data_IF_199343910322
#
_entry.id   IF_199343910322
#
_cell.length_a   1.000
_cell.length_b   1.000
_cell.length_c   1.000
_cell.angle_alpha   90.00
_cell.angle_beta   90.00
_cell.angle_gamma   90.00
#
_symmetry.space_group_name_H-M   'P 1'
#
loop_
_entity.id
_entity.type
_entity.pdbx_description
1 polymer ?
#
# COMPACT_ATOMS: atom_id res chain seq x y z
N UNK A 1 41.69 -13.72 26.25
CA UNK A 1 42.19 -12.42 26.68
C UNK A 1 42.44 -11.64 25.58
N UNK A 2 41.54 -10.49 25.04
CA UNK A 2 41.42 -9.14 24.50
C UNK A 2 40.00 -8.86 24.26
N UNK A 3 39.54 -7.70 24.51
CA UNK A 3 38.55 -7.05 24.81
C UNK A 3 39.37 -6.07 23.64
N UNK A 4 38.31 -5.63 22.44
CA UNK A 4 38.62 -4.50 21.84
C UNK A 4 37.31 -4.04 21.80
N UNK A 5 37.32 -2.66 22.70
CA UNK A 5 36.36 -1.77 22.69
C UNK A 5 35.64 -1.14 21.37
N UNK A 6 34.93 -1.12 21.18
CA UNK A 6 34.57 0.38 20.16
C UNK A 6 33.79 1.20 20.94
N UNK A 7 34.43 2.28 20.99
CA UNK A 7 33.80 3.93 21.27
C UNK A 7 33.21 4.45 20.13
N UNK A 8 31.83 4.63 20.30
CA UNK A 8 31.27 5.40 19.22
C UNK A 8 30.87 6.92 19.74
N UNK A 9 31.92 7.98 19.06
CA UNK A 9 31.51 9.20 19.51
C UNK A 9 30.43 9.66 18.90
N UNK A 10 29.61 10.32 20.22
CA UNK A 10 28.32 11.14 19.60
C UNK A 10 28.72 12.53 19.10
N UNK A 11 28.81 12.92 18.01
CA UNK A 11 29.02 14.48 17.21
C UNK A 11 27.36 15.11 17.65
N UNK A 12 26.97 15.64 18.48
CA UNK A 12 26.01 16.83 18.67
C UNK A 12 26.42 17.75 17.39
N UNK A 13 25.72 18.06 16.37
CA UNK A 13 25.20 19.20 15.07
C UNK A 13 24.21 19.58 15.78
N UNK A 14 24.07 20.80 16.11
CA UNK A 14 23.03 21.96 16.64
C UNK A 14 22.99 22.58 15.40
N UNK A 15 21.99 22.32 14.26
CA UNK A 15 21.23 22.87 13.45
C UNK A 15 20.26 24.07 13.71
N UNK A 16 20.56 25.36 14.27
CA UNK A 16 19.64 26.47 14.13
C UNK A 16 19.02 26.52 12.78
N UNK A 17 18.03 25.80 11.69
CA UNK A 17 17.55 25.90 10.85
C UNK A 17 15.54 26.96 11.08
N UNK A 18 15.79 27.84 10.64
CA UNK A 18 14.53 28.84 10.70
C UNK A 18 13.42 28.33 9.96
N UNK A 19 12.37 27.91 10.26
CA UNK A 19 11.31 27.52 9.65
C UNK A 19 10.54 28.64 9.06
N UNK A 20 11.14 28.51 7.58
CA UNK A 20 9.87 29.10 6.68
C UNK A 20 7.90 28.52 6.81
N UNK A 21 6.86 29.14 7.42
CA UNK A 21 5.72 28.89 7.96
C UNK A 21 5.27 28.83 6.31
N UNK A 22 5.03 27.49 5.74
CA UNK A 22 3.80 27.37 4.61
C UNK A 22 2.46 27.00 5.41
N UNK A 23 1.31 28.00 5.52
CA UNK A 23 0.26 27.81 5.86
C UNK A 23 -0.66 26.56 5.90
N UNK A 24 -0.93 25.66 6.89
CA UNK A 24 -1.35 24.12 6.68
C UNK A 24 -2.65 24.86 6.72
N UNK A 25 -3.82 24.62 5.58
CA UNK A 25 -5.30 24.70 5.36
C UNK A 25 -5.88 23.51 5.94
N UNK A 26 -6.45 24.03 7.15
CA UNK A 26 -7.57 23.56 8.29
C UNK A 26 -8.86 24.11 8.05
N UNK A 27 -9.88 23.29 6.83
CA UNK A 27 -11.09 23.65 6.50
C UNK A 27 -12.00 23.24 7.86
N UNK A 28 -12.68 24.39 8.92
CA UNK A 28 -13.47 24.46 9.61
C UNK A 28 -14.11 25.45 9.91
N UNK A 29 -15.52 24.98 9.31
CA UNK A 29 -16.95 25.67 8.48
C UNK A 29 -18.09 25.13 9.83
N UNK A 30 -17.68 25.93 10.68
CA UNK A 30 -19.00 25.80 11.63
C UNK A 30 -19.82 27.13 11.53
N UNK A 31 -21.12 26.67 10.72
CA UNK A 31 -22.01 27.95 10.61
C UNK A 31 -23.32 27.63 11.36
N UNK A 32 -23.19 28.01 12.58
CA UNK A 32 -24.93 27.64 13.61
C UNK A 32 -25.45 28.75 13.39
N UNK A 33 -26.98 28.68 13.10
CA UNK A 33 -28.13 29.34 13.83
C UNK A 33 -29.22 28.48 13.32
N UNK A 34 -29.85 28.83 14.83
CA UNK A 34 -31.33 27.75 15.59
C UNK A 34 -32.45 28.31 14.75
N UNK A 35 -33.10 27.68 15.31
CA UNK A 35 -34.66 27.43 16.27
C UNK A 35 -35.69 26.68 15.97
N UNK A 36 -36.69 25.88 16.97
CA UNK A 36 -38.10 25.95 16.94
C UNK A 36 -37.54 23.93 16.50
N UNK A 37 -38.18 22.84 17.57
CA UNK A 37 -39.39 23.32 18.29
C UNK A 37 -40.22 21.80 18.11
N UNK A 38 -40.94 20.64 18.35
CA UNK A 38 -41.78 20.27 18.05
C UNK A 38 -41.81 18.78 18.22
N UNK A 39 -41.30 17.95 19.69
CA UNK A 39 -42.95 16.91 20.27
C UNK A 39 -42.70 15.67 19.13
N UNK A 40 -42.21 14.26 19.83
CA UNK A 40 -43.35 12.91 19.72
C UNK A 40 -42.96 12.72 18.12
N UNK A 41 -42.65 11.19 18.32
CA UNK A 41 -42.94 9.87 19.41
C UNK A 41 -44.02 8.74 18.22
N UNK A 42 -43.27 8.11 18.18
CA UNK A 42 -44.23 6.29 17.48
C UNK A 42 -44.44 6.30 16.00
N UNK A 43 -44.22 5.32 15.41
CA UNK A 43 -44.56 4.15 15.17
C UNK A 43 -43.99 3.23 14.40
N UNK A 44 -43.77 1.65 14.60
CA UNK A 44 -43.61 0.44 14.51
C UNK A 44 -43.96 -0.16 12.76
N UNK A 45 -43.60 -0.68 12.38
CA UNK A 45 -43.80 -1.96 11.49
C UNK A 45 -44.22 -2.43 10.28
N UNK A 46 -43.60 -3.28 9.96
CA UNK A 46 -43.95 -4.10 9.03
C UNK A 46 -44.39 -3.44 7.57
N UNK A 47 -44.23 -4.42 6.26
CA UNK A 47 -43.21 -5.87 6.27
C UNK A 47 -44.49 -5.87 4.64
N UNK A 48 -43.92 -7.08 4.01
CA UNK A 48 -44.18 -7.78 2.91
C UNK A 48 -44.22 -8.10 1.50
N UNK A 49 -43.37 -8.19 0.60
CA UNK A 49 -43.68 -8.96 -0.60
C UNK A 49 -44.07 -8.75 -1.60
N UNK A 50 -43.51 -8.34 -2.85
CA UNK A 50 -44.12 -8.29 -4.29
C UNK A 50 -43.00 -9.01 -5.65
N UNK A 51 -42.72 -10.41 -5.38
CA UNK A 51 -42.52 -10.77 -7.00
C UNK A 51 -42.92 -10.88 -7.77
N UNK A 52 -42.89 -9.98 -9.11
CA UNK A 52 -43.23 -10.09 -10.36
C UNK A 52 -41.83 -10.85 -11.53
N UNK A 53 -41.61 -11.88 -11.91
CA UNK A 53 -41.60 -12.06 -13.28
C UNK A 53 -41.89 -11.64 -14.16
N UNK A 54 -41.11 -10.99 -15.32
CA UNK A 54 -41.72 -11.58 -16.88
C UNK A 54 -40.48 -11.76 -17.70
N UNK A 55 -41.15 -12.56 -18.43
CA UNK A 55 -40.69 -13.32 -19.80
C UNK A 55 -40.94 -12.34 -20.86
N UNK A 56 -39.92 -12.23 -21.68
CA UNK A 56 -40.11 -11.68 -23.15
C UNK A 56 -39.24 -11.94 -23.74
N UNK A 57 -39.45 -12.94 -24.66
CA UNK A 57 -38.68 -13.93 -26.11
C UNK A 57 -39.05 -13.07 -27.45
N UNK A 58 -37.42 -13.09 -27.71
CA UNK A 58 -37.66 -13.56 -29.43
C UNK A 58 -36.89 -12.54 -30.50
N UNK A 59 -36.68 -13.18 -31.17
CA UNK A 59 -36.31 -12.34 -32.45
C UNK A 59 -35.16 -12.37 -33.03
N UNK A 60 -34.61 -13.87 -33.89
CA UNK A 60 -33.43 -14.19 -34.96
C UNK A 60 -33.64 -13.59 -36.05
N UNK A 61 -32.62 -13.34 -36.90
CA UNK A 61 -32.40 -13.09 -38.36
C UNK A 61 -31.28 -12.00 -38.35
N UNK A 62 -30.81 -12.26 -39.70
CA UNK A 62 -30.85 -13.30 -40.77
C UNK A 62 -29.72 -12.80 -41.56
N UNK A 63 -28.45 -12.79 -41.64
CA UNK A 63 -27.26 -12.85 -42.93
C UNK A 63 -27.57 -12.97 -44.07
N UNK A 64 -27.39 -12.28 -44.88
CA UNK A 64 -26.97 -12.67 -46.52
C UNK A 64 -25.68 -11.65 -47.19
N UNK A 65 -24.60 -12.62 -48.27
CA UNK A 65 -24.34 -12.09 -48.82
C UNK A 65 -22.49 -11.53 -48.90
N UNK A 66 -21.75 -12.09 -49.63
CA UNK A 66 -21.66 -12.90 -50.98
C UNK A 66 -20.58 -13.32 -51.53
N UNK A 67 -19.72 -13.71 -51.87
CA UNK A 67 -19.03 -13.84 -53.02
C UNK A 67 -17.94 -12.78 -53.57
N UNK A 68 -16.50 -12.95 -54.00
CA UNK A 68 -15.84 -13.85 -54.49
C UNK A 68 -14.81 -13.86 -55.01
N UNK A 69 -13.07 -14.05 -54.59
CA UNK A 69 -12.28 -13.80 -55.47
C UNK A 69 -11.32 -15.17 -55.17
N UNK A 70 -10.73 -15.56 -56.42
CA UNK A 70 -10.27 -16.84 -57.20
C UNK A 70 -8.71 -17.04 -56.96
N UNK A 71 -8.52 -18.15 -56.39
CA UNK A 71 -7.22 -19.13 -57.53
C UNK A 71 -6.10 -19.76 -57.22
N UNK A 72 -5.91 -20.63 -57.08
CA UNK A 72 -4.45 -21.39 -57.66
C UNK A 72 -3.34 -21.20 -56.20
N UNK A 73 -2.58 -22.40 -55.86
CA UNK A 73 -2.63 -23.55 -56.30
C UNK A 73 -0.74 -24.16 -56.09
N UNK A 74 -0.98 -24.92 -55.11
CA UNK A 74 1.28 -25.30 -55.27
C UNK A 74 1.72 -26.24 -54.14
N UNK A 75 1.64 -27.47 -54.50
CA UNK A 75 2.42 -28.11 -53.51
C UNK A 75 3.33 -28.46 -52.72
N UNK A 76 3.78 -28.98 -51.18
CA UNK A 76 4.67 -29.87 -51.15
C UNK A 76 5.60 -29.16 -50.17
N UNK A 77 5.94 -29.90 -48.69
CA UNK A 77 7.10 -30.05 -48.04
C UNK A 77 6.88 -30.16 -46.33
N UNK A 78 5.95 -31.32 -45.85
CA UNK A 78 6.07 -31.19 -44.38
C UNK A 78 7.05 -32.36 -43.87
N UNK A 79 8.18 -31.90 -42.80
CA UNK A 79 9.09 -32.90 -42.46
C UNK A 79 9.83 -31.95 -41.63
N UNK A 80 9.91 -31.26 -40.54
CA UNK A 80 10.97 -30.74 -39.30
C UNK A 80 9.99 -30.49 -38.18
N UNK A 81 9.98 -31.33 -37.18
CA UNK A 81 9.57 -31.19 -35.86
C UNK A 81 10.88 -30.87 -35.34
N UNK A 82 10.41 -29.11 -35.32
CA UNK A 82 11.19 -28.44 -34.00
C UNK A 82 10.42 -28.39 -32.79
N UNK A 83 10.90 -29.47 -32.15
CA UNK A 83 10.16 -29.00 -30.87
C UNK A 83 10.34 -28.22 -30.11
N UNK A 84 9.41 -27.23 -30.14
CA UNK A 84 9.58 -26.16 -29.30
C UNK A 84 9.20 -26.64 -27.98
N UNK A 85 10.90 -26.30 -26.93
CA UNK A 85 10.25 -26.46 -25.27
C UNK A 85 9.30 -25.51 -24.76
N UNK A 86 8.48 -26.04 -24.62
CA UNK A 86 7.54 -25.08 -23.92
C UNK A 86 8.72 -25.01 -22.41
N UNK A 87 9.08 -24.02 -22.50
CA UNK A 87 9.42 -23.37 -21.16
C UNK A 87 8.19 -23.88 -19.83
N UNK A 88 8.61 -24.09 -18.33
CA UNK A 88 7.37 -23.82 -17.30
C UNK A 88 6.64 -22.28 -17.84
N UNK A 89 5.42 -21.97 -18.54
CA UNK A 89 4.80 -21.82 -17.80
C UNK A 89 4.75 -20.95 -16.49
N UNK A 90 5.31 -19.53 -16.71
CA UNK A 90 5.60 -18.62 -15.24
C UNK A 90 4.24 -19.08 -14.42
N UNK A 91 4.55 -19.60 -13.11
CA UNK A 91 3.31 -19.74 -12.44
C UNK A 91 3.34 -18.19 -11.61
N UNK A 92 2.01 -17.51 -11.65
CA UNK A 92 1.81 -16.28 -11.19
C UNK A 92 1.97 -16.28 -9.57
N UNK A 93 1.94 -15.20 -9.56
CA UNK A 93 2.64 -14.46 -7.62
C UNK A 93 1.62 -15.58 -6.99
N UNK A 94 2.32 -16.58 -5.84
CA UNK A 94 1.64 -17.01 -5.13
C UNK A 94 0.73 -16.47 -3.96
N UNK A 95 -0.30 -16.89 -3.71
CA UNK A 95 -1.27 -16.20 -2.54
C UNK A 95 -1.53 -16.00 -1.53
N UNK A 96 -0.84 -14.88 -0.72
CA UNK A 96 -1.06 -14.41 0.49
C UNK A 96 -2.46 -13.88 1.16
N UNK A 97 -3.44 -15.21 1.32
CA UNK A 97 -4.64 -14.24 2.05
C UNK A 97 -4.37 -14.10 2.86
N UNK A 98 -5.28 -13.02 3.81
CA UNK A 98 -4.97 -12.15 5.07
C UNK A 98 -6.24 -13.26 5.51
N UNK A 99 -5.87 -13.37 6.84
CA UNK A 99 -6.59 -14.22 7.63
C UNK A 99 -7.15 -13.69 8.78
N UNK A 100 -7.12 -12.26 9.15
CA UNK A 100 -7.39 -11.32 10.35
C UNK A 100 -8.56 -10.73 10.42
N UNK A 101 -9.13 -10.61 9.15
CA UNK A 101 -10.18 -9.84 8.73
C UNK A 101 -11.72 -10.34 9.53
N UNK A 102 -12.08 -9.98 10.49
CA UNK A 102 -13.41 -10.78 10.64
C UNK A 102 -13.64 -11.39 11.77
N UNK A 103 -12.25 -12.06 12.43
CA UNK A 103 -11.64 -12.54 13.16
C UNK A 103 -12.23 -12.03 14.97
N UNK A 104 -12.06 -12.71 16.10
CA UNK A 104 -12.33 -12.44 17.20
C UNK A 104 -10.90 -11.44 17.49
N UNK A 105 -10.89 -10.00 17.50
CA UNK A 105 -10.05 -9.19 18.48
C UNK A 105 -10.39 -8.71 19.78
N UNK A 106 -9.29 -8.78 20.59
CA UNK A 106 -9.33 -8.27 21.93
C UNK A 106 -8.62 -7.60 22.18
N UNK A 107 -8.64 -6.41 22.83
CA UNK A 107 -7.86 -5.48 23.28
C UNK A 107 -7.42 -5.12 25.13
N UNK A 108 -6.14 -4.36 25.72
CA UNK A 108 -5.99 -4.03 26.90
C UNK A 108 -7.01 -3.03 26.82
N UNK A 109 -7.17 -2.31 25.96
CA UNK A 109 -7.99 -0.71 26.09
C UNK A 109 -8.32 -0.53 24.69
N UNK A 110 -9.29 0.28 24.54
CA UNK A 110 -9.80 0.63 22.96
C UNK A 110 -11.09 -0.36 22.64
N UNK A 111 -11.08 -0.22 21.32
CA UNK A 111 -12.68 -0.59 20.90
C UNK A 111 -11.81 -1.81 19.87
N UNK A 112 -11.72 -3.59 19.89
CA UNK A 112 -10.47 -4.04 19.61
C UNK A 112 -11.14 -4.56 17.86
N UNK A 113 -12.21 -4.68 17.72
CA UNK A 113 -12.80 -4.98 16.63
C UNK A 113 -12.68 -4.04 15.12
N UNK A 114 -12.01 -2.46 15.47
CA UNK A 114 -11.90 -1.69 14.71
C UNK A 114 -10.35 -2.23 13.51
N UNK A 115 -9.88 -2.93 14.41
CA UNK A 115 -8.43 -3.14 13.73
C UNK A 115 -8.12 -4.20 12.81
N UNK A 116 -9.40 -5.32 12.44
CA UNK A 116 -9.62 -6.29 11.69
C UNK A 116 -10.97 -6.71 10.82
N UNK A 117 -11.58 -4.89 10.38
CA UNK A 117 -12.39 -5.06 9.77
C UNK A 117 -12.20 -4.61 8.43
N UNK A 118 -11.43 -4.41 7.95
CA UNK A 118 -10.89 -4.15 6.39
C UNK A 118 -11.21 -2.35 6.42
N UNK A 119 -11.12 -1.57 7.24
CA UNK A 119 -11.24 -0.57 6.81
C UNK A 119 -10.38 0.53 7.60
N UNK A 120 -9.94 1.80 6.94
CA UNK A 120 -8.69 2.49 7.53
C UNK A 120 -9.03 4.04 7.78
N UNK A 121 -8.66 4.41 8.59
CA UNK A 121 -8.00 5.97 8.35
C UNK A 121 -9.96 6.37 9.34
N UNK A 122 -10.28 7.88 8.11
CA UNK A 122 -11.68 7.74 8.91
C UNK A 122 -12.77 7.14 9.10
N UNK A 123 -12.54 5.52 9.14
CA UNK A 123 -13.78 4.73 9.55
C UNK A 123 -13.02 4.40 11.24
N UNK A 124 -12.21 4.44 11.11
CA UNK A 124 -12.16 4.63 13.10
C UNK A 124 -10.87 4.12 13.36
N UNK A 125 -10.55 4.23 14.53
CA UNK A 125 -9.10 3.30 15.34
C UNK A 125 -9.12 2.80 16.32
N UNK A 126 -7.87 2.09 16.82
CA UNK A 126 -7.65 1.63 17.89
C UNK A 126 -7.12 2.37 18.25
N UNK A 127 -7.17 3.13 19.65
CA UNK A 127 -6.85 3.98 20.56
C UNK A 127 -5.95 3.52 21.84
N UNK A 128 -4.57 3.34 22.18
CA UNK A 128 -3.86 2.77 22.90
C UNK A 128 -3.14 4.00 23.85
N UNK A 129 -3.67 5.39 23.79
CA UNK A 129 -3.13 5.98 24.81
C UNK A 129 -1.37 6.60 24.34
N UNK A 130 -1.06 6.41 25.47
CA UNK A 130 0.44 7.03 25.62
C UNK A 130 1.10 5.58 26.02
N UNK A 131 1.44 4.21 26.02
CA UNK A 131 1.74 3.09 26.66
C UNK A 131 3.17 3.36 27.10
N UNK A 132 3.86 2.24 28.13
CA UNK A 132 5.64 2.29 28.19
C UNK A 132 5.28 1.28 28.87
N UNK A 133 7.43 0.45 28.64
CA UNK A 133 7.32 -0.70 29.36
C UNK A 133 6.64 -1.30 30.32
N UNK A 134 6.16 -0.28 31.63
CA UNK A 134 5.30 -0.63 32.87
C UNK A 134 4.53 -0.64 32.88
N UNK A 135 3.42 -0.21 31.65
CA UNK A 135 2.35 -0.36 31.26
C UNK A 135 2.01 -0.68 30.19
N UNK A 136 2.13 -1.31 29.63
CA UNK A 136 1.77 -1.72 27.56
C UNK A 136 0.44 -1.72 27.67
N UNK A 137 0.29 -1.19 26.15
CA UNK A 137 -1.17 -1.80 25.73
C UNK A 137 -1.31 -2.30 24.48
N UNK A 138 -1.89 -3.64 24.61
CA UNK A 138 -1.87 -4.96 23.24
C UNK A 138 -2.98 -4.83 22.79
N UNK A 139 -3.15 -5.09 21.52
CA UNK A 139 -4.20 -6.07 20.59
C UNK A 139 -4.30 -7.31 20.24
N UNK A 140 -4.90 -8.32 20.35
CA UNK A 140 -4.67 -9.54 19.70
C UNK A 140 -5.62 -9.90 18.72
N UNK A 141 -5.23 -10.85 18.27
CA UNK A 141 -6.33 -11.57 17.24
C UNK A 141 -6.46 -13.19 17.36
N UNK A 142 -7.35 -13.76 17.26
CA UNK A 142 -7.60 -15.28 17.12
C UNK A 142 -7.47 -15.55 15.65
N UNK A 143 -6.64 -15.83 15.00
CA UNK A 143 -5.94 -15.66 13.43
C UNK A 143 -6.31 -17.45 13.17
N UNK A 144 -6.79 -18.41 13.98
CA UNK A 144 -7.15 -19.53 14.10
C UNK A 144 -5.39 -20.83 13.86
N UNK A 145 -5.58 -21.94 13.97
CA UNK A 145 -4.58 -22.71 13.85
C UNK A 145 -4.14 -23.33 12.31
N UNK A 146 -3.31 -24.17 12.10
CA UNK A 146 -3.16 -24.47 11.14
C UNK A 146 -2.42 -23.96 10.01
N UNK A 147 -1.46 -22.22 10.13
CA UNK A 147 -0.55 -21.65 9.90
C UNK A 147 0.81 -22.06 9.92
N UNK A 148 1.72 -22.35 9.15
CA UNK A 148 3.22 -22.11 9.56
C UNK A 148 3.75 -20.94 9.59
N UNK A 149 3.69 -20.09 9.25
CA UNK A 149 4.01 -18.72 8.76
C UNK A 149 3.04 -17.66 8.67
N UNK A 150 3.41 -16.49 9.28
CA UNK A 150 2.79 -15.22 8.56
C UNK A 150 3.15 -14.37 8.88
N UNK A 151 2.46 -13.17 8.10
CA UNK A 151 3.05 -11.77 7.89
C UNK A 151 2.13 -10.81 8.52
N UNK A 152 2.65 -9.97 9.80
CA UNK A 152 1.81 -8.88 10.50
C UNK A 152 1.90 -7.94 9.79
N UNK A 153 0.83 -7.25 8.81
CA UNK A 153 1.34 -5.48 8.99
C UNK A 153 -0.06 -5.01 10.17
N UNK A 154 0.78 -3.58 10.40
CA UNK A 154 0.35 -2.79 11.39
C UNK A 154 0.28 -0.99 10.03
N UNK A 155 -1.26 -0.20 10.50
CA UNK A 155 -1.24 0.83 9.85
C UNK A 155 -1.51 2.00 10.74
N UNK A 156 -0.55 2.88 11.23
CA UNK A 156 -1.33 4.23 11.58
C UNK A 156 -1.36 5.71 10.27
N UNK A 157 -2.86 5.50 9.83
CA UNK A 157 -2.77 5.89 8.46
C UNK A 157 -3.51 7.69 8.67
N UNK A 158 -3.20 8.12 10.40
CA UNK A 158 -3.32 9.14 10.07
C UNK A 158 -2.22 10.57 10.14
N UNK A 159 -1.07 9.87 9.65
CA UNK A 159 0.23 10.63 9.47
C UNK A 159 0.16 10.47 8.08
N UNK A 160 1.23 11.63 7.28
CA UNK A 160 0.97 12.07 5.98
C UNK A 160 2.09 10.84 5.35
N UNK A 161 3.11 11.69 5.84
CA UNK A 161 4.51 10.63 5.59
C UNK A 161 4.92 10.15 6.04
N UNK A 162 5.70 8.51 4.97
CA UNK A 162 5.45 7.68 5.63
C UNK A 162 6.80 7.68 7.16
N UNK A 163 7.29 8.31 7.08
CA UNK A 163 7.81 8.48 8.75
C UNK A 163 7.93 9.91 9.26
N UNK A 164 6.49 10.71 9.29
CA UNK A 164 5.56 10.79 10.03
C UNK A 164 4.94 9.77 11.39
N UNK A 165 5.87 9.82 12.56
CA UNK A 165 4.51 9.17 13.58
C UNK A 165 3.92 10.01 14.78
N UNK A 166 3.94 10.98 14.33
CA UNK A 166 3.42 11.81 15.74
C UNK A 166 1.68 11.59 15.82
N UNK A 167 0.97 10.96 15.03
CA UNK A 167 -0.36 10.89 14.84
C UNK A 167 -0.83 9.20 14.80
N UNK A 168 0.18 8.72 15.44
CA UNK A 168 -0.71 7.20 16.06
C UNK A 168 0.83 6.09 16.07
N UNK A 169 1.77 6.03 15.14
CA UNK A 169 2.97 5.08 15.34
C UNK A 169 3.24 4.83 16.34
N UNK A 170 3.21 3.66 16.63
CA UNK A 170 3.96 3.28 17.68
C UNK A 170 5.24 3.01 18.23
N UNK A 171 5.52 4.14 19.18
CA UNK A 171 7.65 4.26 19.54
C UNK A 171 8.55 3.08 19.54
N UNK A 172 7.97 2.17 20.60
CA UNK A 172 8.22 0.80 20.33
C UNK A 172 7.13 -0.26 20.65
N UNK A 173 7.38 -1.69 20.59
CA UNK A 173 6.43 -2.65 20.16
C UNK A 173 7.00 -4.02 19.78
N UNK A 174 6.24 -4.75 19.93
CA UNK A 174 6.58 -6.28 19.77
C UNK A 174 5.69 -7.20 19.48
N UNK A 175 5.85 -7.63 18.41
CA UNK A 175 4.70 -9.16 18.25
C UNK A 175 4.87 -10.45 18.80
N UNK A 176 4.00 -10.62 19.44
CA UNK A 176 4.27 -12.32 20.00
C UNK A 176 3.00 -12.87 19.44
N UNK A 177 3.33 -14.69 19.84
CA UNK A 177 1.98 -15.31 19.69
C UNK A 177 1.61 -16.17 20.86
N UNK A 178 0.77 -16.95 20.39
CA UNK A 178 -0.03 -17.82 21.55
C UNK A 178 -0.87 -18.85 20.92
N UNK A 179 -0.49 -20.09 21.73
CA UNK A 179 -1.36 -21.80 21.48
C UNK A 179 -2.51 -21.71 22.05
N UNK A 180 -2.23 -21.36 23.89
CA UNK A 180 -3.19 -21.38 24.56
C UNK A 180 -3.98 -19.99 25.50
N UNK A 181 -4.16 -18.98 24.53
CA UNK A 181 -4.56 -17.78 24.59
C UNK A 181 -6.55 -18.27 24.68
N UNK A 182 -7.16 -17.64 25.02
CA UNK A 182 -8.75 -17.66 25.18
C UNK A 182 -9.22 -16.28 24.73
N UNK A 183 -8.38 -15.27 25.12
CA UNK A 183 -9.25 -13.75 25.18
C UNK A 183 -8.07 -12.68 25.20
N UNK A 184 -6.81 -12.97 24.51
CA UNK A 184 -5.72 -12.07 24.66
C UNK A 184 -4.70 -11.73 25.73
N UNK A 185 -5.12 -11.65 26.94
CA UNK A 185 -4.84 -11.48 27.89
C UNK A 185 -4.18 -12.49 29.13
N UNK A 186 -4.80 -13.72 28.48
CA UNK A 186 -4.26 -15.02 29.11
C UNK A 186 -3.28 -15.80 28.01
N UNK A 187 -2.92 -17.36 28.63
CA UNK A 187 -2.24 -17.89 27.87
C UNK A 187 -0.38 -17.74 28.18
N UNK A 188 0.31 -18.20 27.13
CA UNK A 188 1.43 -18.52 27.40
C UNK A 188 1.72 -17.73 25.97
N UNK A 189 2.55 -16.11 26.10
CA UNK A 189 3.28 -15.45 25.20
C UNK A 189 4.19 -15.73 24.66
N UNK A 190 4.98 -16.05 23.70
CA UNK A 190 6.58 -15.96 22.86
C UNK A 190 6.72 -14.41 21.92
N UNK A 191 7.13 -14.07 22.41
CA UNK A 191 7.79 -12.94 21.25
C UNK A 191 8.26 -13.54 20.14
N UNK A 192 7.82 -12.84 19.00
CA UNK A 192 8.22 -13.32 17.60
C UNK A 192 9.22 -12.05 16.83
N UNK A 193 8.69 -10.84 17.06
CA UNK A 193 9.50 -9.64 16.68
C UNK A 193 9.44 -8.65 18.27
N UNK A 194 10.56 -7.37 17.83
CA UNK A 194 10.76 -6.63 18.45
C UNK A 194 11.35 -5.26 17.63
N UNK A 195 10.75 -4.55 18.25
CA UNK A 195 10.96 -2.81 17.48
C UNK A 195 11.35 -1.94 18.71
N UNK A 196 12.75 -1.48 18.87
CA UNK A 196 12.63 -0.32 20.04
C UNK A 196 12.28 0.90 19.83
N UNK A 197 12.73 1.34 19.04
CA UNK A 197 13.17 2.71 18.16
C UNK A 197 12.18 2.73 16.56
N UNK A 198 11.22 2.65 16.61
CA UNK A 198 10.19 2.92 15.17
C UNK A 198 10.18 4.56 14.37
N UNK A 199 10.81 4.83 13.55
CA UNK A 199 10.62 5.86 12.61
C UNK A 199 9.75 6.08 11.76
N UNK A 200 8.34 5.19 11.64
CA UNK A 200 7.63 5.12 10.47
C UNK A 200 6.33 4.52 10.50
N UNK A 201 5.47 4.85 10.41
CA UNK A 201 3.67 5.00 10.44
C UNK A 201 3.39 3.44 9.83
N UNK A 202 3.56 2.70 9.24
CA UNK A 202 3.44 1.86 9.03
C UNK A 202 4.79 0.33 9.11
N UNK A 203 4.99 -1.00 9.25
CA UNK A 203 5.34 -1.81 9.08
C UNK A 203 4.93 -2.87 8.91
N UNK A 204 5.65 -3.82 8.64
CA UNK A 204 5.47 -6.01 8.71
C UNK A 204 6.10 -6.22 9.18
N UNK A 205 5.87 -7.51 10.01
CA UNK A 205 7.01 -8.23 10.07
C UNK A 205 6.32 -10.11 10.08
N UNK A 206 6.85 -11.12 9.17
CA UNK A 206 7.11 -12.55 8.90
C UNK A 206 7.93 -12.71 9.77
N UNK A 207 7.12 -13.91 10.60
CA UNK A 207 7.19 -15.09 11.85
C UNK A 207 6.63 -16.28 11.62
N UNK A 208 7.53 -17.24 12.22
CA UNK A 208 7.05 -18.81 11.99
C UNK A 208 6.06 -18.74 13.34
N UNK A 209 4.89 -19.12 12.44
CA UNK A 209 3.56 -19.44 13.61
C UNK A 209 2.84 -21.56 14.05
N UNK A 210 4.21 -21.82 13.57
CA UNK A 210 3.90 -23.13 13.38
C UNK A 210 3.02 -23.80 15.35
N UNK A 211 1.86 -24.40 15.28
CA UNK A 211 1.56 -24.78 16.49
C UNK A 211 1.04 -23.59 17.41
N UNK A 212 0.36 -22.55 16.79
CA UNK A 212 0.14 -21.25 17.16
C UNK A 212 -1.28 -21.12 16.68
N UNK A 213 -2.30 -20.00 17.56
CA UNK A 213 -3.55 -19.43 16.66
C UNK A 213 -3.81 -18.32 17.23
N UNK A 214 -3.02 -17.76 18.14
CA UNK A 214 -2.96 -16.32 18.30
C UNK A 214 -2.03 -15.47 18.02
N UNK A 215 -1.87 -14.51 17.57
CA UNK A 215 -0.82 -13.02 17.22
C UNK A 215 -1.44 -12.11 17.99
N UNK A 216 -0.58 -11.20 18.53
CA UNK A 216 -1.13 -9.49 19.31
C UNK A 216 0.18 -9.06 19.12
N UNK A 217 -0.38 -7.46 19.04
CA UNK A 217 0.59 -6.33 19.30
C UNK A 217 0.64 -5.83 20.31
N UNK A 218 1.65 -5.76 21.11
CA UNK A 218 2.22 -5.45 22.11
C UNK A 218 2.90 -3.50 21.98
N UNK A 219 2.27 -2.17 22.26
CA UNK A 219 3.12 -1.66 22.08
C UNK A 219 3.68 -1.05 23.71
N UNK A 220 5.01 -0.80 23.74
CA UNK A 220 5.55 -0.55 24.85
C UNK A 220 6.40 0.81 24.84
N UNK A 221 5.94 1.66 23.93
CA UNK A 221 6.44 2.77 24.06
C UNK A 221 5.86 4.02 22.64
N UNK A 222 4.88 4.85 23.61
CA UNK A 222 4.42 6.03 22.02
C UNK A 222 5.61 6.59 21.76
N UNK A 223 5.78 7.03 20.75
CA UNK A 223 6.77 7.86 19.53
C UNK A 223 7.50 9.03 20.34
N UNK A 224 8.38 9.37 20.50
CA UNK A 224 8.96 10.40 21.32
C UNK A 224 8.47 12.13 20.85
N UNK A 225 7.48 12.08 19.93
CA UNK A 225 6.80 13.07 19.40
C UNK A 225 5.70 12.62 19.35
N UNK A 226 4.65 12.67 20.10
CA UNK A 226 3.23 11.98 20.08
C UNK A 226 2.28 13.31 20.42
N UNK A 227 0.85 13.25 19.66
CA UNK A 227 -0.41 14.03 19.57
C UNK A 227 -0.89 13.62 21.24
N UNK A 228 -2.01 14.52 21.95
CA UNK A 228 -2.81 13.93 23.08
C UNK A 228 -3.31 12.44 22.67
N UNK A 229 -3.74 12.09 21.97
CA UNK A 229 -4.86 10.57 21.49
C UNK A 229 -3.51 9.65 21.84
N UNK A 230 -2.20 9.82 21.53
CA UNK A 230 -0.93 8.94 21.58
C UNK A 230 -1.10 7.83 20.14
N UNK A 231 -0.78 6.53 20.69
CA UNK A 231 -0.97 5.72 19.52
C UNK A 231 -2.36 5.33 19.22
N UNK A 232 -2.66 4.94 17.72
CA UNK A 232 -3.44 4.89 17.39
C UNK A 232 -3.33 4.11 15.92
N UNK A 233 -4.16 3.34 15.65
CA UNK A 233 -4.01 2.12 14.48
C UNK A 233 -5.04 2.04 14.43
N UNK A 234 -5.45 1.42 12.69
CA UNK A 234 -6.50 2.22 11.80
C UNK A 234 -6.81 0.24 11.40
N UNK A 235 -6.04 -0.24 10.79
CA UNK A 235 -5.63 -1.61 10.89
C UNK A 235 -4.62 -2.92 11.28
N UNK A 236 -4.91 -3.68 11.38
CA UNK A 236 -3.87 -5.31 11.12
C UNK A 236 -4.24 -5.65 10.53
N UNK A 237 -3.58 -5.69 9.42
CA UNK A 237 -3.28 -7.07 8.46
C UNK A 237 -2.78 -8.42 8.48
N UNK A 238 -3.35 -9.59 8.89
CA UNK A 238 -2.30 -10.89 9.25
C UNK A 238 -2.55 -11.78 7.91
N UNK A 239 -1.71 -11.67 7.08
CA UNK A 239 -1.39 -12.58 5.95
C UNK A 239 -1.01 -14.12 6.32
N UNK A 240 -1.33 -15.12 5.68
CA UNK A 240 -0.94 -16.65 5.45
C UNK A 240 0.28 -16.46 4.38
N UNK A 241 1.36 -16.95 4.48
CA UNK A 241 2.84 -16.67 4.03
C UNK A 241 3.54 -17.90 4.42
N UNK A 242 2.55 -19.03 4.21
CA UNK A 242 3.04 -20.48 4.66
C UNK A 242 3.91 -21.06 3.43
N UNK A 243 3.03 -20.62 2.17
CA UNK A 243 3.30 -21.26 0.70
C UNK A 243 3.94 -20.31 0.16
N UNK A 244 4.39 -19.03 0.68
CA UNK A 244 5.40 -18.26 -0.01
C UNK A 244 4.68 -16.73 0.38
N UNK A 245 6.01 -15.65 -0.02
CA UNK A 245 5.63 -14.23 0.68
C UNK A 245 5.96 -13.18 -0.19
N UNK A 246 5.82 -13.10 -1.72
CA UNK A 246 6.00 -12.99 -2.39
C UNK A 246 4.94 -11.86 -2.98
N UNK A 247 3.46 -12.14 -2.67
CA UNK A 247 2.37 -11.01 -2.59
C UNK A 247 2.37 -9.66 -1.72
N UNK A 248 3.35 -8.99 -2.13
CA UNK A 248 3.77 -7.71 -1.32
C UNK A 248 4.52 -6.38 -2.04
N UNK A 249 3.63 -5.12 -1.55
CA UNK A 249 3.66 -4.18 -2.54
C UNK A 249 3.72 -2.83 -1.49
N UNK A 250 5.33 -2.48 -1.85
CA UNK A 250 5.60 -1.09 -1.26
C UNK A 250 5.74 -0.22 -2.24
N UNK A 251 4.62 0.92 -2.11
CA UNK A 251 4.53 1.67 -2.61
C UNK A 251 5.65 3.28 -2.34
N UNK A 252 6.66 3.47 -3.04
CA UNK A 252 7.99 4.09 -2.77
C UNK A 252 7.71 5.49 -4.08
N UNK A 253 7.53 6.73 -3.76
CA UNK A 253 7.56 7.79 -3.93
C UNK A 253 7.06 9.14 -3.37
N UNK A 254 6.29 10.21 -4.09
CA UNK A 254 6.24 11.67 -3.06
C UNK A 254 5.12 11.82 -2.62
N UNK A 255 4.28 13.13 -2.67
CA UNK A 255 3.16 13.63 -2.14
C UNK A 255 2.32 12.64 -2.99
N UNK A 256 2.11 12.21 -4.51
CA UNK A 256 0.93 11.89 -5.02
C UNK A 256 1.02 10.23 -4.36
N UNK A 257 2.09 9.82 -4.11
CA UNK A 257 2.10 8.30 -3.65
C UNK A 257 1.41 8.19 -2.27
N UNK A 258 1.94 9.26 -1.19
CA UNK A 258 1.38 9.32 0.00
C UNK A 258 -0.46 9.78 -0.01
N UNK A 259 -0.84 10.32 -0.85
CA UNK A 259 -2.54 10.67 -0.81
C UNK A 259 -3.08 8.94 -1.75
N UNK A 260 -2.70 8.67 -2.32
CA UNK A 260 -2.94 7.41 -3.52
C UNK A 260 -3.12 6.12 -2.54
N UNK A 261 -2.34 6.36 -1.60
CA UNK A 261 -2.19 4.77 -0.81
C UNK A 261 -2.37 4.70 0.21
N UNK A 262 -3.39 5.55 1.17
CA UNK A 262 -4.01 5.82 2.31
C UNK A 262 -4.76 5.03 2.65
N UNK A 263 -5.03 4.52 1.83
CA UNK A 263 -6.54 3.29 1.67
C UNK A 263 -7.80 4.13 2.66
N UNK A 264 -7.98 5.41 2.63
CA UNK A 264 -9.53 6.12 3.53
C UNK A 264 -10.51 5.42 3.01
N UNK A 265 -11.16 5.21 4.33
CA UNK A 265 -12.50 4.89 3.99
C UNK A 265 -13.56 5.25 4.40
N UNK A 266 -14.71 5.98 3.87
CA UNK A 266 -14.81 5.13 1.80
C UNK A 266 -14.38 5.65 0.76
N UNK A 267 -13.31 7.07 1.12
CA UNK A 267 -13.01 8.04 0.12
C UNK A 267 -12.07 7.57 -1.12
N UNK A 268 -11.27 6.54 -0.26
CA UNK A 268 -9.53 6.23 -1.38
C UNK A 268 -10.29 5.23 -1.55
N UNK A 269 -11.35 4.15 -1.54
CA UNK A 269 -11.35 2.36 -2.10
C UNK A 269 -12.45 2.40 -3.23
N UNK A 270 -11.96 1.57 -3.85
CA UNK A 270 -11.03 0.19 -3.68
C UNK A 270 -9.71 0.61 -3.44
N UNK A 271 -8.86 0.15 -3.34
CA UNK A 271 -7.62 0.06 -2.43
C UNK A 271 -6.76 -0.83 -4.06
N UNK A 272 -5.42 -1.03 -4.37
CA UNK A 272 -4.89 -1.38 -5.21
C UNK A 272 -4.99 -3.02 -4.85
N UNK A 273 -5.30 -3.25 -3.31
CA UNK A 273 -5.15 -5.09 -3.21
C UNK A 273 -6.92 -4.84 -3.19
N UNK A 274 -7.60 -4.57 -2.86
CA UNK A 274 -8.79 -4.79 -3.46
C UNK A 274 -9.26 -4.73 -4.75
N UNK A 275 -8.60 -4.33 -5.86
CA UNK A 275 -8.54 -3.97 -6.89
C UNK A 275 -8.11 -5.80 -7.46
N UNK A 276 -6.90 -6.20 -7.24
CA UNK A 276 -5.90 -7.39 -7.18
C UNK A 276 -7.15 -8.24 -6.74
N UNK A 277 -7.59 -8.69 -6.16
CA UNK A 277 -8.90 -9.26 -5.16
C UNK A 277 -9.50 -9.43 -6.26
N UNK A 278 -10.07 -8.70 -6.32
CA UNK A 278 -11.72 -8.38 -7.60
C UNK A 278 -11.11 -9.21 -8.53
N UNK A 279 -9.99 -9.10 -9.23
CA UNK A 279 -10.04 -9.71 -10.38
C UNK A 279 -9.06 -11.69 -10.38
N UNK A 280 -8.19 -11.70 -9.07
CA UNK A 280 -7.78 -12.38 -8.58
C UNK A 280 -8.00 -12.95 -7.34
N UNK A 281 -9.76 -13.82 -6.90
CA UNK A 281 -9.82 -13.80 -5.18
C UNK A 281 -9.32 -14.30 -4.96
N UNK A 282 -8.09 -15.34 -4.62
CA UNK A 282 -6.86 -16.08 -3.84
C UNK A 282 -6.06 -14.93 -3.57
N UNK A 283 -5.59 -13.77 -4.17
CA UNK A 283 -4.53 -12.93 -3.69
C UNK A 283 -5.48 -11.91 -3.27
N UNK A 284 -4.43 -11.52 -2.37
CA UNK A 284 -4.70 -10.07 -1.37
C UNK A 284 -3.34 -9.03 -1.01
N UNK A 285 -2.84 -8.72 -2.24
CA UNK A 285 -1.45 -8.10 -1.66
C UNK A 285 -1.35 -7.88 -0.25
N UNK A 286 -0.35 -7.45 0.67
CA UNK A 286 -0.03 -6.43 1.60
C UNK A 286 0.70 -5.02 1.27
N UNK A 287 0.41 -4.17 1.58
CA UNK A 287 0.48 -2.84 1.03
C UNK A 287 1.39 -2.27 1.82
N UNK A 288 1.98 -1.62 1.58
CA UNK A 288 2.89 -0.47 1.85
C UNK A 288 2.82 1.18 1.99
N UNK A 289 1.95 2.12 2.24
CA UNK A 289 1.93 3.52 1.75
C UNK A 289 3.64 4.48 2.37
N UNK A 290 4.75 4.16 1.09
CA UNK A 290 6.22 4.89 2.00
C UNK A 290 5.84 6.01 0.75
N UNK A 291 5.10 6.93 0.45
CA UNK A 291 4.83 8.34 0.39
C UNK A 291 5.34 9.38 0.98
N UNK A 292 6.68 10.58 0.84
CA UNK A 292 6.69 11.27 1.11
C UNK A 292 6.57 12.74 0.51
N UNK A 293 6.16 14.10 1.10
CA UNK A 293 5.48 15.22 0.15
C UNK A 293 6.66 15.64 -0.25
N UNK A 294 6.58 16.04 -1.50
CA UNK A 294 7.66 16.86 -1.67
C UNK A 294 9.21 16.33 -2.18
N UNK A 295 9.39 15.26 -2.10
CA UNK A 295 10.34 14.13 -2.32
C UNK A 295 10.86 13.94 -3.60
N UNK A 296 11.95 14.26 -3.92
CA UNK A 296 12.46 13.99 -5.05
C UNK A 296 13.55 12.46 -5.17
N UNK A 297 13.69 12.54 -6.29
CA UNK A 297 14.69 11.11 -6.48
C UNK A 297 15.81 11.16 -5.65
N UNK A 298 16.96 12.69 -5.74
CA UNK A 298 17.50 13.26 -4.76
C UNK A 298 17.68 14.69 -4.51
N UNK A 299 18.27 14.73 -3.53
CA UNK A 299 18.46 16.82 -3.31
C UNK A 299 19.67 16.63 -2.53
N UNK A 300 20.20 17.75 -2.85
CA UNK A 300 21.08 18.68 -1.94
C UNK A 300 20.97 18.96 -0.39
N UNK A 301 19.79 19.44 -0.65
CA UNK A 301 19.13 20.01 0.27
C UNK A 301 17.83 19.74 1.42
N UNK A 302 17.18 18.47 1.20
CA UNK A 302 16.71 17.95 1.96
C UNK A 302 16.85 16.36 1.65
N UNK A 303 16.19 15.37 2.44
CA UNK A 303 16.07 13.98 2.46
C UNK A 303 15.26 13.53 1.01
N UNK A 304 16.09 12.85 0.54
CA UNK A 304 15.43 12.20 -1.01
C UNK A 304 15.40 10.62 -0.73
N UNK A 305 14.90 10.15 -1.81
CA UNK A 305 14.56 8.94 -2.02
C UNK A 305 15.72 8.38 -1.58
N UNK A 306 16.66 8.61 -2.62
CA UNK A 306 18.35 7.64 -2.40
C UNK A 306 18.98 7.94 -1.32
N UNK A 307 18.53 8.72 -0.10
CA UNK A 307 18.97 9.14 0.84
C UNK A 307 18.77 7.99 1.78
N UNK A 308 17.22 7.45 1.66
CA UNK A 308 16.80 6.59 2.47
C UNK A 308 16.71 5.03 2.05
N UNK A 309 16.34 4.79 0.81
CA UNK A 309 15.98 3.91 0.61
C UNK A 309 16.74 2.37 0.81
N UNK A 310 18.24 2.41 1.32
CA UNK A 310 18.56 1.69 2.21
C UNK A 310 18.02 0.98 3.45
N UNK A 311 17.76 2.03 4.32
CA UNK A 311 16.49 2.16 5.72
C UNK A 311 15.31 1.36 5.22
N UNK A 312 14.72 2.15 4.04
CA UNK A 312 13.34 1.28 3.39
C UNK A 312 13.65 -0.34 3.13
N UNK A 313 14.59 -0.73 2.33
CA UNK A 313 14.52 -2.18 2.56
C UNK A 313 15.09 -2.73 3.75
N UNK A 314 16.20 -2.28 4.83
CA UNK A 314 16.42 -2.62 5.84
C UNK A 314 15.78 -2.92 6.78
N UNK A 315 14.25 -1.73 6.87
CA UNK A 315 12.68 -1.96 7.55
C UNK A 315 11.55 -2.69 6.80
N UNK A 316 11.62 -3.18 5.84
CA UNK A 316 10.71 -4.20 5.12
C UNK A 316 11.32 -5.27 4.46
N UNK A 317 12.18 -5.77 5.08
CA UNK A 317 12.66 -7.01 4.37
C UNK A 317 11.50 -8.57 3.57
N UNK A 318 10.37 -8.07 3.95
CA UNK A 318 9.08 -9.08 3.69
C UNK A 318 8.71 -8.12 1.97
N UNK A 319 9.20 -7.11 1.95
CA UNK A 319 8.35 -6.85 0.62
C UNK A 319 8.81 -6.92 -0.50
N UNK A 320 8.28 -7.79 -1.35
CA UNK A 320 9.19 -8.23 -2.75
C UNK A 320 8.36 -7.12 -4.21
N UNK A 321 7.41 -6.32 -4.39
CA UNK A 321 7.66 -5.17 -5.06
C UNK A 321 8.22 -3.96 -4.74
N UNK A 322 8.16 -3.10 -5.30
CA UNK A 322 8.72 -1.74 -5.01
C UNK A 322 7.97 -0.83 -6.27
N UNK A 323 6.90 -0.67 -6.04
CA UNK A 323 6.21 0.57 -7.11
C UNK A 323 6.71 1.90 -6.84
N UNK A 324 7.06 1.89 -7.83
CA UNK A 324 8.11 3.61 -8.28
C UNK A 324 6.83 4.66 -8.49
N UNK A 325 6.66 5.87 -7.99
CA UNK A 325 6.11 6.71 -8.24
C UNK A 325 6.69 8.17 -7.99
N UNK A 326 7.67 8.34 -8.67
CA UNK A 326 8.87 9.83 -8.54
C UNK A 326 9.20 10.65 -9.92
N UNK A 327 9.55 11.82 -9.68
CA UNK A 327 9.62 12.65 -10.98
C UNK A 327 8.37 13.88 -10.90
N UNK A 328 7.22 14.03 -10.45
CA UNK A 328 6.83 14.97 -10.63
C UNK A 328 7.66 16.11 -9.42
N UNK A 329 8.00 16.12 -8.57
CA UNK A 329 9.04 17.32 -7.69
C UNK A 329 10.36 17.36 -8.61
N UNK A 330 10.77 16.34 -9.49
CA UNK A 330 11.89 17.01 -10.18
C UNK A 330 11.88 17.37 -11.39
N UNK A 331 10.52 17.00 -12.18
CA UNK A 331 10.11 17.66 -13.54
C UNK A 331 9.93 19.41 -13.29
N UNK A 332 9.24 19.84 -11.69
CA UNK A 332 9.47 21.49 -11.61
C UNK A 332 10.68 21.96 -11.10
N UNK A 333 11.36 21.83 -12.50
CA UNK A 333 12.71 22.72 -12.94
C UNK A 333 14.00 22.72 -11.60
N UNK A 334 13.78 21.63 -10.76
CA UNK A 334 14.23 21.23 -9.90
C UNK A 334 15.31 20.08 -9.99
N UNK A 335 15.66 18.86 -11.04
CA UNK A 335 16.59 17.99 -11.70
C UNK A 335 16.36 18.00 -12.71
N UNK A 336 17.51 18.06 -13.75
CA UNK A 336 17.32 17.77 -15.24
C UNK A 336 17.15 16.47 -15.46
N UNK A 337 16.23 16.54 -16.62
CA UNK A 337 16.26 15.35 -17.13
C UNK A 337 17.40 14.01 -17.03
N UNK A 338 18.34 14.20 -17.34
CA UNK A 338 19.61 13.34 -17.22
C UNK A 338 20.02 12.77 -16.19
N UNK A 339 19.69 13.82 -15.25
CA UNK A 339 20.61 13.56 -13.79
C UNK A 339 18.94 12.75 -12.90
N UNK A 340 17.87 12.58 -13.38
CA UNK A 340 16.49 11.88 -13.04
C UNK A 340 17.06 10.75 -13.35
N UNK A 341 16.79 10.65 -14.77
CA UNK A 341 17.09 9.04 -15.32
C UNK A 341 18.37 8.22 -14.78
N UNK A 342 19.42 9.14 -14.06
CA UNK A 342 20.33 8.42 -13.16
C UNK A 342 20.52 8.00 -12.25
N UNK A 343 19.32 8.55 -11.48
CA UNK A 343 18.63 8.53 -10.11
C UNK A 343 18.03 7.61 -9.88
N UNK A 344 16.84 7.40 -10.90
CA UNK A 344 16.18 6.58 -10.95
C UNK A 344 16.82 4.92 -11.34
N UNK A 345 17.80 5.05 -11.98
CA UNK A 345 18.83 3.96 -12.46
C UNK A 345 19.57 3.18 -11.00
N UNK A 346 19.38 4.02 -10.24
CA UNK A 346 20.63 4.25 -9.07
C UNK A 346 19.13 3.41 -7.99
N UNK A 347 18.43 3.94 -7.90
CA UNK A 347 17.52 3.16 -7.11
C UNK A 347 16.64 1.30 -7.62
N UNK A 348 16.70 1.83 -8.96
CA UNK A 348 16.86 0.39 -9.48
C UNK A 348 17.36 -0.72 -8.98
N UNK A 349 18.90 -0.11 -9.22
CA UNK A 349 19.90 -0.93 -9.15
C UNK A 349 19.99 -1.37 -7.60
N UNK A 350 20.20 -0.60 -6.69
CA UNK A 350 19.56 -1.19 -5.36
C UNK A 350 18.44 -1.96 -4.73
N UNK A 351 17.49 -1.90 -5.01
CA UNK A 351 16.39 -2.68 -5.43
C UNK A 351 16.35 -3.99 -5.51
N UNK A 352 17.03 -4.26 -6.83
CA UNK A 352 17.45 -5.01 -7.51
C UNK A 352 18.89 -5.85 -6.93
N UNK A 353 19.86 -5.44 -6.17
CA UNK A 353 20.90 -5.84 -5.68
C UNK A 353 20.03 -6.10 -4.22
N UNK A 354 19.03 -5.74 -3.52
CA UNK A 354 18.33 -6.87 -2.37
C UNK A 354 17.00 -7.75 -2.85
N UNK A 355 17.30 -8.38 -3.94
CA UNK A 355 16.25 -9.19 -4.65
C UNK A 355 15.36 -8.99 -4.79
N UNK A 356 14.56 -7.45 -4.97
CA UNK A 356 13.51 -6.84 -5.12
C UNK A 356 13.23 -6.49 -6.68
N UNK A 357 11.83 -6.46 -6.80
CA UNK A 357 11.46 -6.13 -8.47
C UNK A 357 10.64 -4.62 -7.98
N UNK A 358 11.74 -3.83 -8.79
CA UNK A 358 11.73 -2.03 -9.06
C UNK A 358 10.22 -2.04 -10.39
N UNK A 359 8.87 -1.49 -10.10
CA UNK A 359 8.03 -1.34 -10.80
C UNK A 359 8.14 0.04 -10.86
N UNK A 360 8.09 0.88 -12.14
CA UNK A 360 7.85 1.76 -12.84
C UNK A 360 6.55 2.54 -13.15
N UNK A 361 5.65 3.42 -12.62
CA UNK A 361 5.08 4.29 -13.37
C UNK A 361 5.27 5.54 -13.54
N UNK A 362 4.35 5.86 -14.86
CA UNK A 362 4.90 6.87 -15.58
C UNK A 362 4.07 8.13 -15.22
N UNK A 363 5.24 9.60 -14.54
CA UNK A 363 4.44 10.35 -13.99
C UNK A 363 2.93 11.14 -14.50
N UNK A 364 2.03 11.46 -13.15
CA UNK A 364 0.86 12.10 -13.78
C UNK A 364 0.95 13.35 -14.05
N UNK A 365 0.01 13.12 -15.46
CA UNK A 365 -0.23 14.81 -16.24
C UNK A 365 -0.76 15.77 -14.93
N UNK A 366 0.04 16.77 -15.36
CA UNK A 366 -0.65 18.42 -14.61
C UNK A 366 -0.40 19.73 -15.51
N UNK A 367 -2.05 19.94 -15.40
CA UNK A 367 -1.80 21.51 -16.09
C UNK A 367 -1.68 22.46 -15.21
N UNK A 368 -0.89 22.71 -14.24
CA UNK A 368 -0.11 23.67 -12.93
C UNK A 368 0.22 24.40 -14.07
N UNK A 369 1.17 24.28 -15.43
CA UNK A 369 1.87 25.09 -15.96
C UNK A 369 3.21 24.62 -15.34
N UNK A 370 3.93 23.95 -14.59
CA UNK A 370 5.00 23.94 -14.17
C UNK A 370 5.65 22.62 -14.32
N UNK A 371 4.54 21.80 -14.79
CA UNK A 371 5.09 20.16 -15.19
C UNK A 371 5.07 20.51 -16.88
N UNK A 372 5.77 21.17 -17.63
CA UNK A 372 5.61 21.39 -18.84
C UNK A 372 6.87 20.27 -19.46
N UNK A 373 7.29 19.70 -18.35
CA UNK A 373 8.42 18.93 -18.97
C UNK A 373 8.59 17.48 -18.94
N UNK A 374 7.40 17.18 -18.58
CA UNK A 374 6.91 15.99 -17.96
C UNK A 374 7.16 14.78 -18.73
N UNK A 375 6.73 15.07 -20.60
CA UNK A 375 7.42 13.96 -21.37
C UNK A 375 8.74 13.53 -21.28
N UNK A 376 10.11 14.43 -21.53
CA UNK A 376 11.03 13.62 -21.27
C UNK A 376 12.10 13.04 -20.38
N UNK A 377 10.69 13.52 -18.71
CA UNK A 377 10.91 12.63 -17.68
C UNK A 377 10.32 11.38 -17.90
N UNK A 378 9.04 11.01 -18.68
CA UNK A 378 8.18 9.86 -18.87
C UNK A 378 9.22 8.87 -20.19
N UNK A 379 9.77 9.74 -21.03
CA UNK A 379 10.75 9.04 -21.60
C UNK A 379 11.70 8.43 -21.23
N UNK A 380 12.43 8.91 -20.28
CA UNK A 380 13.31 8.33 -18.92
C UNK A 380 12.82 6.98 -18.61
N UNK A 381 11.59 7.43 -17.79
CA UNK A 381 11.02 5.86 -17.10
C UNK A 381 10.87 4.73 -18.12
N UNK A 382 10.68 5.24 -19.60
CA UNK A 382 9.96 3.85 -20.49
C UNK A 382 11.52 3.65 -20.92
N UNK A 383 12.12 4.23 -21.23
CA UNK A 383 13.80 3.56 -21.08
C UNK A 383 14.26 2.72 -20.46
N UNK A 384 14.25 3.73 -18.72
CA UNK A 384 14.89 2.47 -18.07
C UNK A 384 14.02 1.01 -17.73
N UNK A 385 12.83 1.24 -18.24
CA UNK A 385 11.87 0.04 -17.67
C UNK A 385 12.10 -1.03 -18.81
N UNK A 386 12.84 -0.31 -19.99
CA UNK A 386 12.77 -1.67 -20.99
C UNK A 386 14.34 -2.01 -20.83
N UNK A 387 15.55 -1.37 -20.75
CA UNK A 387 17.06 -1.42 -20.69
C UNK A 387 17.09 -2.61 -19.53
N UNK A 388 16.09 -2.14 -18.23
CA UNK A 388 16.06 -3.31 -17.07
C UNK A 388 15.22 -4.41 -17.21
N UNK A 389 14.80 -4.28 -18.58
CA UNK A 389 13.39 -5.62 -18.46
C UNK A 389 12.48 -5.38 -17.12
N UNK A 390 11.79 -4.28 -16.59
CA UNK A 390 11.14 -4.40 -15.22
C UNK A 390 9.43 -4.59 -15.76
N UNK A 391 8.77 -5.13 -14.61
CA UNK A 391 7.43 -5.41 -15.00
C UNK A 391 6.96 -3.74 -15.44
N UNK A 392 6.38 -3.75 -16.58
CA UNK A 392 5.16 -2.54 -16.68
C UNK A 392 4.72 -2.08 -15.52
N UNK A 393 4.72 -0.55 -14.88
CA UNK A 393 3.84 -0.26 -14.63
C UNK A 393 2.57 0.74 -14.99
N UNK A 394 1.52 1.59 -14.97
CA UNK A 394 0.41 2.23 -15.23
C UNK A 394 1.26 3.25 -16.00
N UNK A 395 0.30 3.77 -17.14
CA UNK A 395 0.16 4.77 -17.28
C UNK A 395 -0.14 6.05 -16.91
N UNK A 396 0.32 6.90 -15.77
CA UNK A 396 -0.83 7.60 -15.20
C UNK A 396 -0.46 8.88 -15.65
N UNK A 397 0.04 8.94 -16.46
CA UNK A 397 0.15 10.48 -17.83
C UNK A 397 -0.87 10.55 -18.21
N UNK A 398 -1.35 9.44 -19.13
CA UNK A 398 -2.16 9.37 -20.19
C UNK A 398 -3.86 9.60 -19.01
N UNK A 399 -3.97 8.84 -18.71
CA UNK A 399 -5.01 9.06 -17.39
C UNK A 399 -5.32 10.34 -16.81
N UNK A 400 -4.37 10.77 -16.42
CA UNK A 400 -4.79 11.96 -15.62
C UNK A 400 -4.74 13.51 -16.81
N UNK A 401 -4.19 13.17 -17.83
CA UNK A 401 -4.69 14.12 -19.25
C UNK A 401 -6.18 14.22 -19.56
N UNK A 402 -6.42 12.54 -19.71
CA UNK A 402 -8.30 12.73 -20.09
C UNK A 402 -9.01 12.90 -18.73
N UNK A 403 -8.66 12.86 -17.69
CA UNK A 403 -9.48 13.54 -16.40
C UNK A 403 -8.65 14.40 -15.63
N UNK A 404 -8.33 15.49 -15.94
CA UNK A 404 -7.72 16.40 -15.10
C UNK A 404 -8.61 17.02 -14.01
N UNK A 405 -10.14 16.50 -13.88
CA UNK A 405 -10.88 17.21 -12.94
C UNK A 405 -10.73 16.13 -11.71
N UNK A 406 -9.97 14.75 -11.73
CA UNK A 406 -9.39 14.38 -10.87
C UNK A 406 -7.94 14.87 -9.97
N UNK A 407 -8.32 15.95 -10.17
CA UNK A 407 -6.57 16.21 -9.42
C UNK A 407 -7.16 17.67 -9.13
N UNK A 408 -6.99 17.87 -7.85
CA UNK A 408 -7.63 18.87 -6.33
C UNK A 408 -7.30 20.27 -7.20
N UNK A 409 -5.88 20.20 -6.63
CA UNK A 409 -5.31 20.98 -7.15
C UNK A 409 -3.90 21.31 -8.41
N UNK A 410 -4.30 20.93 -9.49
CA UNK A 410 -3.79 20.33 -10.47
C UNK A 410 -2.28 19.36 -10.53
N UNK A 411 -2.17 19.26 -9.67
CA UNK A 411 -1.44 18.18 -9.23
C UNK A 411 -1.61 16.77 -8.30
N UNK A 412 -2.31 17.06 -7.73
CA UNK A 412 -2.41 16.03 -6.43
C UNK A 412 -3.88 15.17 -6.55
N UNK A 413 -3.59 13.79 -6.73
CA UNK A 413 -5.23 13.35 -7.17
C UNK A 413 -6.10 13.91 -5.66
N UNK A 414 -7.91 13.74 -6.39
CA UNK A 414 -8.76 13.99 -5.11
C UNK A 414 -8.46 12.72 -4.81
N UNK A 415 -9.84 12.26 -4.40
CA UNK A 415 -10.52 10.78 -4.21
C UNK A 415 -10.77 9.83 -5.20
N UNK A 416 -11.38 10.62 -6.17
CA UNK A 416 -11.72 9.97 -7.23
C UNK A 416 -10.26 9.08 -7.95
N UNK A 417 -9.47 10.29 -8.03
CA UNK A 417 -7.67 10.02 -8.45
C UNK A 417 -7.35 9.36 -7.72
N UNK A 418 -7.27 9.03 -6.75
CA UNK A 418 -6.80 8.04 -5.67
C UNK A 418 -7.11 6.75 -6.35
N UNK A 419 -8.77 6.81 -6.24
CA UNK A 419 -9.16 5.57 -6.70
C UNK A 419 -8.70 4.71 -7.99
N UNK A 420 -9.12 5.95 -8.95
CA UNK A 420 -8.33 5.26 -10.89
C UNK A 420 -6.87 4.73 -10.43
N UNK A 421 -5.84 5.69 -9.49
CA UNK A 421 -4.98 5.50 -9.19
C UNK A 421 -4.69 3.57 -8.55
N UNK A 422 -5.48 3.24 -7.70
CA UNK A 422 -5.24 2.11 -7.20
C UNK A 422 -5.47 1.00 -8.20
N UNK A 423 -6.61 1.65 -9.34
CA UNK A 423 -6.88 0.62 -10.03
C UNK A 423 -6.49 0.40 -11.10
N UNK A 424 -5.01 1.34 -11.74
CA UNK A 424 -4.40 1.49 -12.55
C UNK A 424 -3.09 0.79 -12.27
N UNK A 425 -2.70 0.76 -11.22
CA UNK A 425 -1.78 -0.22 -10.50
C UNK A 425 -2.03 -1.76 -10.56
N UNK A 426 -3.24 -1.93 -10.52
CA UNK A 426 -3.87 -3.37 -9.99
C UNK A 426 -4.30 -3.28 -12.01
N UNK A 427 -4.29 -3.01 -12.55
CA UNK A 427 -4.26 -3.70 -14.10
C UNK A 427 -3.37 -3.44 -15.16
N UNK A 428 -1.99 -2.80 -14.45
CA UNK A 428 -0.93 -2.91 -14.96
C UNK A 428 0.39 -4.08 -14.68
N UNK A 429 -0.17 -4.66 -13.40
CA UNK A 429 0.42 -5.54 -12.87
C UNK A 429 -0.55 -6.45 -12.77
N UNK A 430 -1.24 -6.91 -13.23
CA UNK A 430 -2.68 -8.07 -13.66
C UNK A 430 -1.74 -9.38 -14.06
N UNK A 431 -0.94 -8.99 -15.24
CA UNK A 431 -0.17 -10.25 -15.72
C UNK A 431 0.74 -11.29 -14.69
N UNK A 432 1.29 -10.56 -13.50
CA UNK A 432 2.01 -10.84 -12.62
C UNK A 432 0.44 -11.87 -11.94
N UNK A 433 -0.05 -11.72 -12.00
CA UNK A 433 -0.93 -12.94 -11.04
C UNK A 433 -1.78 -13.69 -11.76
N UNK A 434 -1.35 -13.58 -13.85
CA UNK A 434 -2.06 -14.29 -14.38
C UNK A 434 -1.16 -15.60 -14.67
N UNK A 435 -1.67 -16.89 -14.03
CA UNK A 435 -0.08 -18.20 -14.27
C UNK A 435 -1.21 -19.12 -13.20
N UNK A 436 -2.14 -18.80 -12.27
CA UNK A 436 -2.85 -20.07 -11.53
C UNK A 436 -3.56 -21.23 -12.66
N UNK A 437 -3.02 -22.62 -12.52
CA UNK A 437 -4.02 -23.78 -13.32
C UNK A 437 -5.14 -23.93 -12.99
#
# INVERSE_FOLDING_TARGET
>A
MALRSFQRSAFLVLALGTVALLPACSDDDGGASASSGGTGGASASSGSSGSTSAQGSGGAGGGTGGSESTGGGGSGGNGGSGGSGGGPAASGITPNPIISRGKPAFASRGTASVINDGKYKSAGTWIAGKPTAGAPAWIAIQVGDGYERLLLSWTASYNYNYTDVQYGAPGAYRVETSSDSTNGSDGTWKSVAEVTDNPVRTRAHSFDFSGQSWVRLVVTAAPATSDDTGVQLDEIDVHDISNGAEDTWFFLGDSITAFAYDRDTPATQPSFAENVHAAHEPNYPAMINGGIGGELTKSTDRPSALDRIDDVLEMNPDYHFFAIGYGTNDSWDQTDPSTFKSNLQELIDEIQAAGRVPVLARIPFSPDGHHEALGVFNQAIDELTAENALPPGPDLYAWFEDHPEQLRDQVHPDAAGCVAMNKLWAEAVDGLYAGQP
#
